data_IF_553842512196
#
_entry.id   IF_553842512196
#
_cell.length_a   1.000
_cell.length_b   1.000
_cell.length_c   1.000
_cell.angle_alpha   90.00
_cell.angle_beta   90.00
_cell.angle_gamma   90.00
#
_symmetry.space_group_name_H-M   'P 1'
#
loop_
_entity.id
_entity.type
_entity.pdbx_description
1 polymer ?
#
# COMPACT_ATOMS: atom_id res chain seq x y z
N UNK A 1 10.67 8.31 4.00
CA UNK A 1 10.71 7.59 2.63
C UNK A 1 11.43 6.37 2.55
N UNK A 2 12.20 6.14 3.52
CA UNK A 2 13.49 4.61 3.32
C UNK A 2 12.01 3.30 3.78
N UNK A 3 11.63 4.13 4.83
CA UNK A 3 10.43 2.89 5.96
C UNK A 3 9.62 2.26 4.12
N UNK A 4 9.04 3.64 3.69
CA UNK A 4 8.06 2.77 2.11
C UNK A 4 8.43 2.18 1.37
N UNK A 5 9.70 2.48 1.09
CA UNK A 5 10.40 1.83 0.39
C UNK A 5 10.77 0.15 0.47
N UNK A 6 10.90 -0.27 1.71
CA UNK A 6 11.58 -1.27 2.13
C UNK A 6 10.36 -2.01 2.49
N UNK A 7 9.36 -1.66 3.03
CA UNK A 7 7.90 -2.42 2.89
C UNK A 7 7.23 -2.87 1.64
N UNK A 8 7.36 -1.44 0.10
CA UNK A 8 6.76 -1.98 -0.43
C UNK A 8 8.01 -3.31 -1.59
N UNK A 9 9.38 -3.06 -1.21
CA UNK A 9 10.35 -4.13 -1.39
C UNK A 9 9.83 -5.34 -1.16
N UNK A 10 9.92 -4.80 0.08
CA UNK A 10 9.38 -6.71 0.99
C UNK A 10 7.90 -7.40 0.19
N UNK A 11 7.14 -6.19 -0.08
CA UNK A 11 5.62 -6.66 -0.45
C UNK A 11 6.15 -7.13 -2.19
N UNK A 12 6.89 -6.91 -2.98
CA UNK A 12 7.47 -7.22 -4.31
C UNK A 12 8.15 -8.54 -4.24
N UNK A 13 8.87 -9.23 -3.16
CA UNK A 13 9.14 -10.53 -2.77
C UNK A 13 8.22 -12.31 -2.56
N UNK A 14 6.82 -11.50 -2.51
CA UNK A 14 5.91 -12.55 -2.36
C UNK A 14 4.39 -12.04 -3.03
N UNK A 15 3.89 -11.42 -4.34
CA UNK A 15 3.20 -10.96 -4.42
C UNK A 15 1.47 -11.26 -3.61
N UNK A 16 1.71 -12.31 -4.05
CA UNK A 16 0.26 -13.00 -3.28
C UNK A 16 -0.12 -13.24 -1.75
N UNK A 17 0.78 -13.10 -0.87
CA UNK A 17 0.51 -13.09 0.46
C UNK A 17 0.69 -11.32 0.70
N UNK A 18 1.52 -10.82 -0.15
CA UNK A 18 1.78 -9.14 0.13
C UNK A 18 0.71 -8.16 -0.54
N UNK A 19 -0.49 -8.22 -1.56
CA UNK A 19 -1.70 -7.77 -1.57
C UNK A 19 -2.20 -6.86 -0.67
N UNK A 20 -2.27 -7.64 0.61
CA UNK A 20 -2.76 -7.30 1.64
C UNK A 20 -2.08 -6.11 2.63
N UNK A 21 -0.99 -6.23 2.46
CA UNK A 21 0.38 -5.47 3.20
C UNK A 21 0.14 -4.32 2.53
N UNK A 22 0.20 -4.36 0.97
CA UNK A 22 0.32 -3.09 0.04
C UNK A 22 -1.17 -2.19 0.14
N UNK A 23 -2.30 -2.94 0.51
CA UNK A 23 -3.39 -2.40 0.76
C UNK A 23 -4.22 -1.18 2.10
N UNK A 24 -3.10 -2.08 2.86
CA UNK A 24 -2.78 -1.12 4.31
C UNK A 24 -2.04 -0.55 4.33
N UNK A 25 -0.77 -0.59 3.60
CA UNK A 25 -0.03 0.59 3.59
C UNK A 25 -0.64 1.73 2.85
N UNK A 26 -1.30 1.72 1.35
CA UNK A 26 -1.92 2.26 0.58
C UNK A 26 -3.30 3.57 1.79
N UNK A 27 -3.70 2.28 2.61
CA UNK A 27 -4.77 3.12 3.57
C UNK A 27 -4.15 3.88 4.51
N UNK A 28 -3.04 3.38 5.40
CA UNK A 28 -2.18 4.60 6.24
C UNK A 28 -1.56 5.93 5.59
N UNK A 29 -1.03 5.55 4.66
CA UNK A 29 -0.67 6.91 3.73
C UNK A 29 -1.59 7.79 3.40
N UNK A 30 -2.74 7.35 2.93
CA UNK A 30 -4.05 8.25 2.67
C UNK A 30 -4.47 8.87 3.83
N UNK A 31 -4.70 8.21 5.22
CA UNK A 31 -5.05 8.88 6.29
C UNK A 31 -3.36 10.26 6.81
N UNK A 32 -2.43 9.08 6.38
CA UNK A 32 -1.59 10.87 6.62
C UNK A 32 -1.36 11.67 5.95
N UNK A 33 -1.74 11.97 4.85
CA UNK A 33 -1.82 12.58 3.87
C UNK A 33 -3.17 13.62 3.51
N UNK A 34 -4.49 12.87 4.30
CA UNK A 34 -5.54 13.31 4.37
C UNK A 34 -6.49 13.53 3.06
N UNK A 35 -5.92 12.59 2.68
CA UNK A 35 -6.22 12.27 1.02
C UNK A 35 -7.35 11.07 1.05
N UNK A 36 -8.71 11.26 0.79
CA UNK A 36 -9.59 9.75 0.98
C UNK A 36 -9.45 8.89 -0.67
N UNK A 37 -8.34 8.38 -0.54
CA UNK A 37 -8.62 6.37 -1.36
C UNK A 37 -9.67 5.82 -0.81
N UNK A 38 -10.40 5.79 -1.62
CA UNK A 38 -11.17 4.45 -1.58
C UNK A 38 -10.59 3.05 -1.63
N UNK A 39 -10.44 2.20 -0.97
CA UNK A 39 -9.96 1.04 -1.03
C UNK A 39 -10.56 0.28 -2.82
N UNK A 40 -11.40 1.02 -3.37
CA UNK A 40 -11.64 0.67 -4.55
C UNK A 40 -10.81 0.60 -5.74
N UNK A 41 -10.43 2.26 -5.23
CA UNK A 41 -9.81 2.79 -6.05
C UNK A 41 -7.76 2.13 -6.09
N UNK A 42 -7.37 1.89 -4.98
CA UNK A 42 -6.39 1.16 -4.53
C UNK A 42 -6.35 -0.16 -5.34
N UNK A 43 -7.51 -0.79 -5.14
CA UNK A 43 -7.82 -2.35 -5.88
C UNK A 43 -7.56 -2.04 -7.46
N UNK A 44 -7.68 -0.97 -8.60
CA UNK A 44 -7.46 -0.46 -9.40
C UNK A 44 -5.74 0.32 -9.46
N UNK A 45 -5.17 0.41 -8.93
CA UNK A 45 -3.56 0.60 -8.78
C UNK A 45 -2.71 -0.82 -8.57
N UNK A 46 -3.38 -1.57 -8.00
CA UNK A 46 -2.58 -3.33 -7.64
C UNK A 46 -2.86 -4.18 -9.15
#
# INVERSE_FOLDING_TARGET
LSLFVDEMTLCIENPKNDTKILLELISEFSKVSGHKISKQKSVAFL
#
